data_IF_132962700285
#
_entry.id   IF_132962700285
#
_cell.length_a   1.000
_cell.length_b   1.000
_cell.length_c   1.000
_cell.angle_alpha   90.00
_cell.angle_beta   90.00
_cell.angle_gamma   90.00
#
_symmetry.space_group_name_H-M   'P 1'
#
loop_
_entity.id
_entity.type
_entity.pdbx_description
1 polymer ?
#
# COMPACT_ATOMS: atom_id res chain seq x y z
N UNK A 1 -9.28 5.73 -10.01
CA UNK A 1 -7.82 5.50 -9.76
C UNK A 1 -7.72 5.11 -8.25
N UNK A 2 -7.46 4.39 -8.28
CA UNK A 2 -7.51 3.44 -6.54
C UNK A 2 -6.70 4.30 -5.49
N UNK A 3 -8.03 4.20 -4.30
CA UNK A 3 -7.34 5.34 -3.19
C UNK A 3 -6.50 4.65 -2.37
N UNK A 4 -5.83 4.79 -2.11
CA UNK A 4 -4.08 3.99 -2.16
C UNK A 4 -3.66 4.64 -0.01
N UNK A 5 -3.90 4.32 0.60
CA UNK A 5 -3.16 4.28 1.85
C UNK A 5 -1.32 4.21 1.93
N UNK A 6 -1.27 5.58 2.13
CA UNK A 6 1.14 5.17 1.80
C UNK A 6 1.30 4.79 3.32
N UNK A 7 2.17 4.34 3.81
CA UNK A 7 3.05 4.13 5.28
C UNK A 7 3.95 4.17 4.70
N UNK A 8 5.04 6.22 5.09
CA UNK A 8 6.17 6.47 4.77
C UNK A 8 7.02 6.42 6.65
N UNK A 9 8.03 6.24 5.94
CA UNK A 9 9.22 6.73 6.66
C UNK A 9 9.54 7.84 6.92
N UNK A 10 9.38 8.36 8.05
CA UNK A 10 10.38 9.71 8.79
C UNK A 10 10.79 10.01 9.96
N UNK A 11 12.06 9.87 9.32
CA UNK A 11 13.51 9.29 10.36
C UNK A 11 12.87 8.08 10.98
N UNK A 12 12.83 8.56 12.85
CA UNK A 12 12.37 7.28 13.54
C UNK A 12 10.87 6.90 13.46
N UNK A 13 9.55 7.77 12.96
CA UNK A 13 8.63 7.36 12.54
C UNK A 13 7.90 7.39 11.79
N UNK A 14 7.04 6.21 11.63
CA UNK A 14 5.98 6.05 11.10
C UNK A 14 5.29 7.25 10.65
N UNK A 15 4.74 7.48 9.46
CA UNK A 15 3.40 8.61 8.68
C UNK A 15 2.81 8.33 8.14
N UNK A 16 1.78 8.34 8.49
CA UNK A 16 0.74 8.00 6.85
C UNK A 16 0.11 9.31 6.26
N UNK A 17 -0.47 8.68 5.07
CA UNK A 17 -0.93 10.06 4.08
C UNK A 17 -2.25 9.01 3.06
N UNK A 18 -2.59 9.76 2.44
CA UNK A 18 -3.29 9.12 1.19
C UNK A 18 -3.67 9.35 0.33
N UNK A 19 -3.31 8.99 -1.07
CA UNK A 19 -2.93 9.25 -2.45
C UNK A 19 -4.33 10.35 -2.62
N UNK A 20 -5.54 10.47 -2.24
CA UNK A 20 -6.05 11.64 -2.51
C UNK A 20 -5.76 12.82 -2.28
N UNK A 21 -4.78 13.41 -1.82
CA UNK A 21 -4.23 14.23 -0.93
C UNK A 21 -3.19 15.19 -1.72
N UNK A 22 -2.52 13.85 -2.63
CA UNK A 22 -1.52 14.49 -3.74
C UNK A 22 -1.95 14.97 -5.09
N UNK A 23 -1.05 15.32 -5.90
CA UNK A 23 -1.62 16.25 -7.28
C UNK A 23 -1.57 14.63 -8.02
N UNK A 24 -2.93 14.75 -9.12
CA UNK A 24 -3.34 13.58 -9.40
C UNK A 24 -1.95 13.38 -10.80
N UNK A 25 -1.59 14.08 -11.19
CA UNK A 25 -0.09 13.41 -11.93
C UNK A 25 1.28 12.48 -11.47
N UNK A 26 1.24 13.16 -9.85
CA UNK A 26 1.95 11.76 -8.74
C UNK A 26 0.81 10.81 -8.53
N UNK A 27 -0.45 10.80 -8.48
CA UNK A 27 -1.66 9.69 -7.93
C UNK A 27 -0.79 8.57 -9.02
N UNK A 28 -1.09 9.00 -10.18
CA UNK A 28 -0.90 7.92 -11.53
C UNK A 28 0.42 7.33 -11.51
N UNK A 29 1.47 8.10 -11.15
CA UNK A 29 2.93 7.82 -11.08
C UNK A 29 3.14 6.26 -10.14
N UNK A 30 2.09 6.94 -8.29
CA UNK A 30 2.28 6.21 -7.55
C UNK A 30 1.58 4.24 -8.00
N UNK A 31 0.51 5.06 -8.72
CA UNK A 31 -0.40 3.40 -8.83
C UNK A 31 0.24 2.99 -9.84
N UNK A 32 1.02 3.33 -10.80
CA UNK A 32 2.06 2.57 -11.71
C UNK A 32 2.90 1.63 -10.98
N UNK A 33 3.53 2.62 -10.15
CA UNK A 33 4.71 1.37 -9.08
C UNK A 33 4.29 0.56 -8.41
N UNK A 34 2.38 0.77 -8.02
CA UNK A 34 1.86 -0.62 -6.91
C UNK A 34 1.82 -1.77 -8.22
N UNK A 35 0.96 -0.90 -9.76
CA UNK A 35 0.96 -2.00 -10.13
C UNK A 35 1.63 -2.95 -10.63
N UNK A 36 2.79 -2.76 -10.77
CA UNK A 36 4.10 -3.69 -10.50
C UNK A 36 4.37 -4.36 -9.67
N UNK A 37 3.47 -4.20 -8.17
CA UNK A 37 3.81 -5.41 -7.57
C UNK A 37 3.16 -6.70 -7.79
N UNK A 38 2.00 -7.18 -8.34
CA UNK A 38 1.44 -7.98 -8.73
C UNK A 38 2.39 -8.92 -9.80
N UNK A 39 3.18 -8.16 -10.50
CA UNK A 39 4.19 -9.07 -11.31
C UNK A 39 5.45 -9.49 -10.76
N UNK A 40 5.80 -8.68 -9.51
CA UNK A 40 7.03 -9.23 -8.76
C UNK A 40 6.36 -10.82 -7.56
N UNK A 41 5.20 -9.76 -7.31
CA UNK A 41 4.48 -11.41 -6.40
C UNK A 41 4.58 -12.63 -6.59
N UNK A 42 4.15 -12.59 -8.22
CA UNK A 42 3.80 -13.73 -9.37
C UNK A 42 5.17 -14.33 -9.60
N UNK A 43 5.31 -13.78 -10.04
CA UNK A 43 7.02 -13.94 -10.55
C UNK A 43 8.15 -14.47 -9.68
N UNK A 44 8.15 -14.10 -8.14
CA UNK A 44 8.39 -14.88 -7.10
C UNK A 44 7.85 -15.98 -6.68
N UNK A 45 6.71 -15.84 -6.93
CA UNK A 45 5.69 -17.29 -6.43
C UNK A 45 6.36 -18.52 -7.09
N UNK A 46 6.35 -17.56 -8.68
CA UNK A 46 6.97 -18.74 -9.90
C UNK A 46 7.97 -19.69 -9.64
N UNK A 47 8.75 -18.63 -9.32
CA UNK A 47 10.34 -19.47 -8.93
C UNK A 47 10.69 -20.13 -7.89
N UNK A 48 9.42 -19.68 -6.34
CA UNK A 48 9.60 -20.22 -5.60
C UNK A 48 9.23 -22.13 -5.88
N UNK A 49 7.74 -21.81 -6.53
CA UNK A 49 7.24 -22.93 -7.05
C UNK A 49 7.55 -24.24 -7.88
N UNK A 50 8.86 -23.26 -8.88
CA UNK A 50 9.88 -23.86 -9.81
C UNK A 50 10.95 -24.50 -9.37
N UNK A 51 11.46 -23.67 -7.84
CA UNK A 51 12.88 -24.12 -7.33
C UNK A 51 12.43 -25.38 -6.53
N UNK A 52 11.08 -24.96 -5.86
CA UNK A 52 10.82 -26.34 -4.70
C UNK A 52 10.34 -27.79 -5.53
N UNK A 53 9.78 -27.53 -6.60
CA UNK A 53 9.52 -28.67 -7.31
C UNK A 53 10.48 -29.45 -8.09
N UNK A 54 11.70 -28.64 -8.37
CA UNK A 54 12.71 -29.08 -8.69
C UNK A 54 13.55 -29.56 -7.74
N UNK A 55 13.69 -29.48 -6.45
CA UNK A 55 14.05 -29.47 -5.55
C UNK A 55 13.44 -30.83 -4.84
N UNK A 56 12.11 -30.99 -4.94
CA UNK A 56 11.34 -32.47 -4.16
C UNK A 56 11.39 -33.39 -5.55
N UNK A 57 11.76 -33.26 -6.91
CA UNK A 57 12.13 -34.29 -7.49
C UNK A 57 13.58 -34.97 -7.66
N UNK A 58 14.37 -33.75 -7.45
CA UNK A 58 15.86 -34.56 -7.63
C UNK A 58 16.29 -34.96 -5.87
N UNK A 59 16.20 -34.02 -5.04
CA UNK A 59 16.24 -34.55 -3.81
C UNK A 59 15.59 -36.40 -3.66
N UNK A 60 16.55 -37.25 -3.62
CA UNK A 60 15.85 -38.64 -3.61
C UNK A 60 15.14 -38.58 -1.83
N UNK A 61 15.45 -38.00 -0.66
CA UNK A 61 14.96 -38.46 0.42
C UNK A 61 13.86 -37.14 0.55
N UNK A 62 13.11 -36.46 -0.25
CA UNK A 62 12.21 -35.57 -0.65
C UNK A 62 11.23 -36.32 -1.35
N UNK A 63 12.02 -37.17 -2.45
CA UNK A 63 10.60 -38.04 -3.68
C UNK A 63 10.52 -38.77 -2.97
N UNK A 64 10.96 -39.10 -1.98
CA UNK A 64 9.91 -40.46 -1.37
C UNK A 64 9.37 -39.97 -0.42
N UNK A 65 8.91 -38.97 -0.40
CA UNK A 65 7.54 -38.62 1.12
C UNK A 65 6.50 -39.03 0.22
N UNK A 66 5.23 -39.18 1.14
CA UNK A 66 4.38 -39.08 0.58
C UNK A 66 3.48 -37.39 0.42
N UNK A 67 2.46 -37.47 -0.81
CA UNK A 67 2.77 -36.38 -1.70
C UNK A 67 2.20 -34.94 -0.59
N UNK A 68 1.61 -34.93 0.02
CA UNK A 68 1.04 -34.01 1.00
C UNK A 68 2.26 -33.59 1.42
N UNK A 69 3.21 -34.07 2.10
CA UNK A 69 4.16 -33.31 2.67
C UNK A 69 4.91 -32.58 1.16
N UNK A 70 5.30 -32.94 0.45
CA UNK A 70 5.77 -32.67 -1.14
C UNK A 70 4.95 -31.16 -1.47
N UNK A 71 3.60 -31.45 -1.25
CA UNK A 71 3.18 -30.28 -1.51
C UNK A 71 3.13 -29.21 -0.56
N UNK A 72 3.10 -29.59 0.67
CA UNK A 72 3.61 -28.95 1.55
C UNK A 72 4.68 -27.99 1.32
N UNK A 73 6.18 -28.38 1.04
CA UNK A 73 6.89 -28.00 1.10
C UNK A 73 6.98 -27.00 -0.55
N UNK A 74 6.28 -27.58 -1.40
CA UNK A 74 6.00 -26.58 -2.60
C UNK A 74 5.37 -25.27 -2.54
N UNK A 75 4.41 -25.54 -1.68
CA UNK A 75 3.23 -24.33 -1.61
C UNK A 75 4.04 -23.20 -0.04
N UNK A 76 4.97 -23.83 0.26
CA UNK A 76 5.65 -22.84 1.71
C UNK A 76 6.50 -22.22 1.22
N UNK A 77 6.97 -23.13 -0.11
CA UNK A 77 8.26 -22.02 -1.01
C UNK A 77 7.41 -21.19 -2.00
N UNK A 78 6.70 -21.48 -2.40
CA UNK A 78 6.01 -20.62 -3.56
C UNK A 78 5.01 -19.27 -2.81
N UNK A 79 4.88 -19.86 -1.00
CA UNK A 79 4.28 -17.99 -0.64
C UNK A 79 5.28 -17.48 -0.28
N UNK A 80 6.59 -17.78 0.12
CA UNK A 80 7.74 -17.43 0.70
C UNK A 80 8.46 -16.68 -0.91
N UNK A 81 8.61 -17.51 -1.66
CA UNK A 81 8.48 -16.40 -2.63
C UNK A 81 8.71 -14.98 -3.35
N UNK A 82 6.91 -15.59 -2.83
CA UNK A 82 6.25 -14.06 -3.52
C UNK A 82 6.32 -12.90 -2.40
N UNK A 83 6.33 -13.44 -1.13
CA UNK A 83 6.62 -12.18 0.40
C UNK A 83 7.98 -11.97 0.09
N UNK A 84 9.12 -13.03 0.09
CA UNK A 84 10.64 -12.19 -0.10
C UNK A 84 10.07 -11.27 -1.60
N UNK A 85 10.24 -11.51 -3.15
CA UNK A 85 10.12 -10.89 -3.67
C UNK A 85 9.35 -9.07 -3.65
N UNK A 86 8.32 -9.85 -3.17
CA UNK A 86 7.34 -7.88 -3.06
C UNK A 86 8.26 -7.20 -1.86
N UNK A 87 9.05 -7.60 -1.12
CA UNK A 87 9.79 -7.29 -0.17
C UNK A 87 10.87 -5.95 -0.52
N UNK A 88 11.46 -7.59 -1.84
CA UNK A 88 12.80 -6.86 -2.63
C UNK A 88 12.16 -5.88 -3.67
N UNK A 89 10.92 -5.98 -4.03
CA UNK A 89 10.45 -4.56 -4.70
C UNK A 89 10.39 -3.76 -4.05
N UNK A 90 9.62 -3.90 -2.88
CA UNK A 90 9.80 -2.41 -2.02
C UNK A 90 11.30 -1.79 -1.43
N UNK A 91 11.95 -2.94 -1.05
CA UNK A 91 13.63 -2.34 -0.21
C UNK A 91 14.33 -1.99 -1.85
N UNK A 92 14.20 -1.94 -2.80
CA UNK A 92 15.13 -1.82 -3.80
C UNK A 92 15.13 -0.60 -4.52
N UNK A 93 14.52 0.71 -3.91
CA UNK A 93 14.00 1.65 -3.87
C UNK A 93 11.99 2.50 -4.05
N UNK A 94 12.00 1.50 -4.55
CA UNK A 94 10.31 1.83 -5.05
C UNK A 94 9.41 2.41 -3.29
N UNK A 95 9.83 2.17 -2.52
CA UNK A 95 9.79 2.74 -1.09
C UNK A 95 10.00 4.30 -1.35
N UNK A 96 11.18 4.68 -1.15
CA UNK A 96 11.63 6.40 -1.60
C UNK A 96 11.34 6.38 -2.55
N UNK A 97 10.98 5.97 -3.90
CA UNK A 97 10.22 6.66 -4.87
C UNK A 97 8.84 7.18 -4.46
N UNK A 98 8.18 6.09 -4.20
CA UNK A 98 6.66 6.83 -3.46
C UNK A 98 6.95 7.76 -2.59
N UNK A 99 8.10 7.69 -1.40
CA UNK A 99 8.14 8.66 -0.66
C UNK A 99 8.23 9.70 -0.92
N UNK A 100 9.41 10.28 -2.56
CA UNK A 100 9.36 11.01 -3.44
C UNK A 100 8.24 11.68 -3.84
N UNK A 101 7.54 11.09 -4.05
CA UNK A 101 6.33 11.60 -4.81
C UNK A 101 5.25 12.01 -4.41
N UNK A 102 5.22 11.38 -3.07
CA UNK A 102 4.05 11.76 -1.67
C UNK A 102 4.72 13.26 -0.86
N UNK A 103 5.70 13.79 -0.98
CA UNK A 103 6.84 15.09 -0.71
C UNK A 103 5.39 16.27 -1.08
N UNK A 104 5.43 16.36 0.04
CA UNK A 104 4.33 17.93 -0.27
C UNK A 104 3.18 17.76 0.65
N UNK A 105 2.99 16.27 -0.21
CA UNK A 105 1.41 16.25 1.11
C UNK A 105 1.53 15.77 2.83
N UNK A 106 -0.04 16.64 3.45
CA UNK A 106 0.03 16.42 4.28
C UNK A 106 0.19 14.88 5.04
N UNK A 107 0.95 14.66 6.01
CA UNK A 107 0.90 13.25 6.81
C UNK A 107 0.60 13.76 8.26
N UNK A 108 0.19 12.28 8.58
CA UNK A 108 -0.39 12.14 10.04
C UNK A 108 0.47 11.00 10.67
N UNK A 109 0.90 10.96 12.16
CA UNK A 109 0.90 10.65 12.82
C UNK A 109 0.01 8.86 12.66
N UNK A 110 -0.85 8.78 12.81
CA UNK A 110 -2.13 7.75 12.92
C UNK A 110 -3.01 7.78 11.99
N UNK A 111 -2.89 6.18 11.17
CA UNK A 111 -3.06 5.96 10.16
C UNK A 111 -4.92 6.61 9.68
N UNK A 112 -5.81 6.41 11.08
CA UNK A 112 -6.88 6.67 10.92
C UNK A 112 -7.37 8.29 11.01
N UNK A 113 -6.77 9.18 11.15
CA UNK A 113 -6.43 10.85 11.63
C UNK A 113 -6.08 11.13 9.71
N UNK A 114 -5.82 10.17 8.80
CA UNK A 114 -5.39 10.66 7.54
C UNK A 114 -6.97 10.73 6.85
N UNK A 115 -7.33 12.21 6.45
CA UNK A 115 -8.63 12.32 5.74
C UNK A 115 -8.41 11.64 4.23
N UNK A 116 -9.89 10.83 3.91
CA UNK A 116 -9.87 10.35 2.58
C UNK A 116 -11.08 11.53 1.88
N UNK A 117 -10.28 12.06 1.03
CA UNK A 117 -11.03 13.26 0.10
C UNK A 117 -12.18 12.67 -0.59
N UNK A 118 -11.53 11.48 -1.06
CA UNK A 118 -12.86 10.75 -2.15
C UNK A 118 -13.83 10.38 -1.25
N UNK A 119 -13.93 10.44 -0.34
CA UNK A 119 -14.85 9.83 0.89
C UNK A 119 -15.54 10.15 1.13
N UNK A 120 -14.99 11.67 1.68
CA UNK A 120 -15.47 13.35 1.95
C UNK A 120 -16.07 13.78 1.01
N UNK A 121 -16.02 13.77 -0.17
CA UNK A 121 -16.44 14.49 -1.40
C UNK A 121 -17.56 13.62 -1.90
N UNK A 122 -17.88 12.47 -1.63
CA UNK A 122 -19.35 11.77 -1.31
C UNK A 122 -20.31 11.87 -0.85
N UNK A 123 -19.81 12.68 0.74
CA UNK A 123 -20.66 13.18 1.33
C UNK A 123 -20.67 14.75 1.56
N UNK A 124 -20.49 15.27 0.77
CA UNK A 124 -20.32 17.04 0.22
C UNK A 124 -20.87 16.93 -1.32
N UNK A 125 -21.22 15.72 -1.85
CA UNK A 125 -21.89 15.57 -2.97
C UNK A 125 -23.12 15.36 -2.95
N UNK A 126 -23.28 14.36 -2.06
CA UNK A 126 -24.82 13.67 -1.58
C UNK A 126 -25.33 14.64 -0.76
N UNK A 127 -24.81 15.69 -0.17
CA UNK A 127 -25.06 16.69 0.04
C UNK A 127 -26.06 17.77 -0.75
N UNK A 128 -25.74 17.44 -1.99
CA UNK A 128 -27.07 18.57 -3.04
C UNK A 128 -27.99 17.77 -3.39
N UNK A 129 -28.22 17.06 -2.44
CA UNK A 129 -29.86 16.30 -2.29
C UNK A 129 -30.43 16.46 -0.90
N UNK A 130 -29.59 17.09 -0.09
CA UNK A 130 -30.33 17.34 1.31
C UNK A 130 -30.49 19.28 1.43
N UNK A 131 -32.80 19.03 1.57
CA UNK A 131 -32.95 19.63 1.88
C UNK A 131 -32.19 20.75 3.29
N UNK A 132 -32.27 21.77 3.17
CA UNK A 132 -31.36 22.57 4.44
C UNK A 132 -32.67 22.88 5.25
N UNK A 133 -32.29 21.96 6.66
CA UNK A 133 -33.27 22.12 7.82
C UNK A 133 -32.20 23.11 8.64
N UNK A 134 -32.66 24.31 8.75
CA UNK A 134 -31.98 25.33 9.28
C UNK A 134 -31.53 25.05 11.01
N UNK A 135 -31.45 24.29 11.48
CA UNK A 135 -31.73 24.17 12.80
C UNK A 135 -29.71 23.21 13.05
N UNK A 136 -29.35 22.64 12.12
CA UNK A 136 -27.70 22.16 12.37
C UNK A 136 -26.55 22.86 12.30
N UNK A 137 -26.83 24.57 12.40
CA UNK A 137 -25.88 25.45 12.43
C UNK A 137 -25.73 26.32 13.75
N UNK A 138 -25.51 25.43 14.70
CA UNK A 138 -24.93 26.12 15.96
C UNK A 138 -23.73 25.59 16.78
N UNK A 139 -22.58 26.30 15.63
CA UNK A 139 -21.63 26.76 16.36
C UNK A 139 -20.93 26.31 17.51
N UNK A 140 -20.06 25.98 16.85
CA UNK A 140 -18.50 26.10 17.47
C UNK A 140 -16.95 25.60 16.69
N UNK A 141 -16.78 26.91 16.13
CA UNK A 141 -14.96 27.01 15.97
C UNK A 141 -14.12 25.81 15.37
N UNK A 142 -14.18 26.54 13.67
CA UNK A 142 -13.04 26.03 13.29
C UNK A 142 -11.55 26.32 13.72
N UNK A 143 -10.78 25.16 14.17
CA UNK A 143 -9.23 25.75 14.35
C UNK A 143 -8.54 25.39 12.72
N UNK A 144 -7.47 26.41 12.93
CA UNK A 144 -7.00 26.67 11.52
C UNK A 144 -5.44 26.11 12.45
N UNK A 145 -5.32 24.99 11.49
CA UNK A 145 -3.91 24.07 11.14
C UNK A 145 -2.71 25.12 11.03
N UNK A 146 -1.66 24.96 11.50
CA UNK A 146 -0.01 25.52 11.18
C UNK A 146 0.44 25.16 10.63
N UNK A 147 0.99 25.61 9.55
CA UNK A 147 2.28 25.33 8.87
C UNK A 147 2.45 23.58 7.90
N UNK A 148 3.14 24.32 6.64
CA UNK A 148 3.21 23.86 5.67
C UNK A 148 4.71 23.46 5.56
N UNK A 149 5.29 22.12 5.88
CA UNK A 149 6.32 21.16 5.31
C UNK A 149 6.46 21.89 4.40
N UNK A 150 7.76 22.31 4.77
CA UNK A 150 9.17 22.83 3.90
C UNK A 150 10.45 21.99 4.40
N UNK A 151 10.94 21.14 3.55
CA UNK A 151 12.29 20.42 3.73
C UNK A 151 13.00 21.08 2.92
N UNK A 152 14.29 21.42 3.41
CA UNK A 152 16.02 21.88 3.16
C UNK A 152 16.65 20.93 3.03
#
# INVERSE_FOLDING_TARGET
>A
MSNIFLELQDGDKTVYTHTSLIEESKQEQIQAIYDKVPQWTNGGRFLGFWLSMEAVNRVQSVAKLPIYYRAGIVATSTLLGGLVSSLVFWKSGNENQVAKLANGAPVYLKKWEVPELSKLYFFLDDDNNFKPSLNHHAVTQGRQYYKIYQHN
#
